data_IF_311462129413
#
_entry.id   IF_311462129413
#
_cell.length_a   1.000
_cell.length_b   1.000
_cell.length_c   1.000
_cell.angle_alpha   90.00
_cell.angle_beta   90.00
_cell.angle_gamma   90.00
#
_symmetry.space_group_name_H-M   'P 1'
#
loop_
_entity.id
_entity.type
_entity.pdbx_description
1 polymer ?
#
# COMPACT_ATOMS: atom_id res chain seq x y z
N UNK A 1 -3.94 17.21 13.07
CA UNK A 1 -5.44 16.21 12.86
C UNK A 1 -5.90 16.91 11.38
N UNK A 2 -5.56 15.94 10.66
CA UNK A 2 -5.89 16.38 9.20
C UNK A 2 -7.61 16.30 9.39
N UNK A 3 -8.58 17.50 8.22
CA UNK A 3 -9.45 17.70 8.42
C UNK A 3 -10.17 16.54 7.55
N UNK A 4 -11.75 16.29 7.28
CA UNK A 4 -12.50 15.28 6.87
C UNK A 4 -12.66 15.80 5.71
N UNK A 5 -12.68 14.64 4.90
CA UNK A 5 -12.73 14.85 3.28
C UNK A 5 -13.98 15.51 3.01
N UNK A 6 -14.00 16.80 2.71
CA UNK A 6 -15.73 16.40 1.12
C UNK A 6 -16.56 14.99 0.77
N UNK A 7 -17.70 14.85 0.91
CA UNK A 7 -18.38 13.88 0.15
C UNK A 7 -17.91 13.95 -1.27
N UNK A 8 -17.82 15.41 -2.04
CA UNK A 8 -17.35 15.54 -3.16
C UNK A 8 -15.80 14.94 -3.64
N UNK A 9 -15.00 14.22 -2.64
CA UNK A 9 -13.56 13.27 -2.79
C UNK A 9 -14.36 12.05 -2.91
N UNK A 10 -15.68 11.90 -2.66
CA UNK A 10 -15.95 10.26 -2.40
C UNK A 10 -15.27 9.37 -3.78
N UNK A 11 -16.17 9.83 -4.80
CA UNK A 11 -15.84 9.21 -5.77
C UNK A 11 -14.63 9.06 -6.30
N UNK A 12 -14.04 9.93 -6.34
CA UNK A 12 -12.63 9.92 -6.99
C UNK A 12 -11.23 8.72 -5.71
N UNK A 13 -11.98 8.87 -4.57
CA UNK A 13 -11.10 7.72 -3.70
C UNK A 13 -11.66 6.10 -3.91
N UNK A 14 -12.85 5.79 -4.06
CA UNK A 14 -13.17 4.81 -4.54
C UNK A 14 -12.93 4.31 -6.15
N UNK A 15 -12.54 5.95 -6.73
CA UNK A 15 -11.57 5.11 -8.51
C UNK A 15 -10.08 4.82 -8.07
N UNK A 16 -9.82 5.09 -7.00
CA UNK A 16 -8.22 5.12 -6.66
C UNK A 16 -7.98 3.58 -6.04
N UNK A 17 -9.28 3.51 -5.14
CA UNK A 17 -9.23 1.98 -4.14
C UNK A 17 -9.08 1.01 -5.58
N UNK A 18 -10.40 0.90 -6.59
CA UNK A 18 -10.50 0.12 -7.63
C UNK A 18 -8.96 -0.04 -8.61
N UNK A 19 -8.41 1.14 -8.81
CA UNK A 19 -7.05 0.95 -9.22
C UNK A 19 -5.86 0.54 -8.38
N UNK A 20 -5.98 0.46 -6.88
CA UNK A 20 -4.55 -0.10 -6.11
C UNK A 20 -5.10 -1.19 -5.66
N UNK A 21 -6.52 -1.91 -5.81
CA UNK A 21 -6.60 -3.30 -5.60
C UNK A 21 -6.30 -4.27 -6.50
N UNK A 22 -6.31 -4.01 -8.00
CA UNK A 22 -6.16 -4.39 -9.45
C UNK A 22 -4.64 -4.98 -8.93
N UNK A 23 -4.09 -3.68 -8.64
CA UNK A 23 -2.12 -3.23 -8.42
C UNK A 23 -1.97 -4.37 -7.45
N UNK A 24 -2.95 -4.84 -6.13
CA UNK A 24 -2.54 -5.18 -5.13
C UNK A 24 -2.63 -7.03 -5.28
N UNK A 25 -3.62 -7.13 -5.72
CA UNK A 25 -3.90 -8.33 -6.26
C UNK A 25 -3.09 -8.69 -7.14
N UNK A 26 -2.06 -7.97 -8.27
CA UNK A 26 -1.30 -8.51 -9.26
C UNK A 26 0.21 -8.54 -8.60
N UNK A 27 0.49 -7.87 -6.88
CA UNK A 27 1.48 -8.04 -6.92
C UNK A 27 1.80 -8.93 -5.80
N UNK A 28 0.50 -9.30 -4.84
CA UNK A 28 0.15 -10.52 -4.28
C UNK A 28 0.41 -11.97 -4.99
N UNK A 29 0.30 -12.13 -6.17
CA UNK A 29 0.09 -13.23 -6.95
C UNK A 29 1.92 -13.07 -7.85
N UNK A 30 2.42 -12.13 -8.39
CA UNK A 30 3.96 -12.24 -8.61
C UNK A 30 4.44 -12.64 -7.33
N UNK A 31 4.45 -11.61 -6.13
CA UNK A 31 4.79 -12.28 -4.28
C UNK A 31 4.84 -13.73 -4.54
N UNK A 32 3.99 -14.14 -4.44
CA UNK A 32 3.88 -16.21 -4.51
C UNK A 32 4.45 -16.55 -5.53
N UNK A 33 4.67 -16.13 -6.72
CA UNK A 33 5.88 -16.83 -7.87
C UNK A 33 7.36 -16.31 -7.20
N UNK A 34 7.78 -15.67 -6.18
CA UNK A 34 8.79 -16.01 -5.72
C UNK A 34 9.39 -16.78 -4.78
N UNK A 35 10.46 -16.81 -4.66
CA UNK A 35 11.53 -17.79 -3.22
C UNK A 35 11.27 -16.69 -1.89
N UNK A 36 9.73 -17.09 -1.75
CA UNK A 36 9.83 -16.28 0.23
C UNK A 36 9.63 -17.59 0.89
N UNK A 37 9.74 -17.19 2.27
CA UNK A 37 9.49 -17.98 3.28
C UNK A 37 7.76 -18.89 3.13
N UNK A 38 7.70 -19.66 3.71
CA UNK A 38 6.95 -21.06 3.84
C UNK A 38 5.51 -19.95 4.45
N UNK A 39 5.85 -19.58 5.48
CA UNK A 39 4.71 -18.65 6.52
C UNK A 39 4.31 -17.37 5.63
N UNK A 40 5.23 -16.68 5.14
CA UNK A 40 4.84 -15.64 3.92
C UNK A 40 3.79 -16.01 3.11
N UNK A 41 4.11 -17.14 1.77
CA UNK A 41 3.78 -17.90 0.90
C UNK A 41 1.92 -18.12 1.47
N UNK A 42 1.78 -18.43 2.64
CA UNK A 42 0.37 -18.65 3.57
C UNK A 42 -0.51 -17.53 4.16
N UNK A 43 0.29 -16.80 4.24
CA UNK A 43 0.05 -15.10 4.36
C UNK A 43 -0.52 -14.59 2.74
N UNK A 44 0.35 -14.78 2.35
CA UNK A 44 -0.22 -14.00 0.62
C UNK A 44 -1.27 -14.84 0.13
N UNK A 45 -1.71 -16.12 0.19
CA UNK A 45 -3.12 -16.76 -0.51
C UNK A 45 -4.22 -16.48 -0.02
N UNK A 46 -3.81 -16.14 1.36
CA UNK A 46 -4.74 -15.57 2.05
C UNK A 46 -4.85 -14.26 2.02
N UNK A 47 -4.17 -13.01 1.59
CA UNK A 47 -4.31 -11.80 1.42
C UNK A 47 -4.47 -11.77 -0.01
N UNK A 48 -4.44 -12.22 -0.85
CA UNK A 48 -5.08 -12.38 -2.35
C UNK A 48 -6.45 -12.51 -2.43
N UNK A 49 -6.76 -14.00 -1.45
CA UNK A 49 -8.41 -13.93 -0.84
C UNK A 49 -9.21 -12.64 -1.05
N UNK A 50 -8.75 -12.00 -0.12
CA UNK A 50 -9.30 -10.65 0.57
C UNK A 50 -8.73 -9.66 -0.79
N UNK A 51 -7.72 -9.48 -1.07
CA UNK A 51 -7.84 -8.46 -2.46
C UNK A 51 -8.70 -8.28 -3.55
N UNK A 52 -8.74 -9.51 -3.89
CA UNK A 52 -9.96 -9.66 -4.65
C UNK A 52 -11.51 -9.83 -4.56
N UNK A 53 -11.81 -10.15 -3.17
CA UNK A 53 -13.31 -9.58 -2.23
C UNK A 53 -13.50 -7.49 -2.25
N UNK A 54 -12.14 -7.02 -2.19
CA UNK A 54 -11.93 -5.88 -2.44
C UNK A 54 -12.29 -4.95 -3.09
N UNK A 55 -11.20 -5.95 -4.58
CA UNK A 55 -11.44 -5.28 -5.75
C UNK A 55 -12.79 -5.75 -6.17
N UNK A 56 -13.67 -6.37 -6.13
CA UNK A 56 -14.83 -6.82 -6.48
C UNK A 56 -16.14 -5.77 -5.99
N UNK A 57 -15.97 -5.55 -4.40
CA UNK A 57 -16.73 -4.75 -3.63
C UNK A 57 -16.75 -2.81 -4.54
N UNK A 58 -15.57 -2.72 -4.80
CA UNK A 58 -15.00 -1.99 -5.44
C UNK A 58 -16.32 -1.41 -6.89
N UNK A 59 -15.82 -2.67 -8.01
CA UNK A 59 -16.47 -2.72 -8.98
C UNK A 59 -17.62 -2.52 -8.37
N UNK A 60 -18.64 -3.33 -7.99
CA UNK A 60 -19.65 -2.95 -7.47
C UNK A 60 -20.26 -1.85 -7.21
N UNK A 61 -19.59 -0.78 -6.08
CA UNK A 61 -19.59 0.31 -5.75
C UNK A 61 -19.47 1.25 -7.19
N UNK A 62 -19.00 1.16 -7.74
CA UNK A 62 -18.57 2.20 -9.13
C UNK A 62 -19.24 1.90 -10.08
N UNK A 63 -20.31 0.42 -10.11
CA UNK A 63 -20.71 0.23 -11.66
C UNK A 63 -19.65 0.15 -12.80
N UNK A 64 -18.54 -0.48 -12.49
CA UNK A 64 -17.31 -0.29 -13.59
C UNK A 64 -16.29 -1.59 -13.08
N UNK A 65 -16.06 -2.54 -14.06
CA UNK A 65 -14.97 -3.27 -13.95
C UNK A 65 -13.37 -2.46 -13.73
N UNK A 66 -12.42 -3.06 -13.24
CA UNK A 66 -10.93 -2.88 -13.15
C UNK A 66 -10.48 -2.96 -14.40
N UNK A 67 -10.12 -1.87 -15.36
CA UNK A 67 -9.49 -2.35 -16.58
C UNK A 67 -7.42 -2.49 -16.09
N UNK A 68 -7.67 -3.80 -16.16
CA UNK A 68 -6.08 -4.32 -16.20
C UNK A 68 -5.14 -3.94 -16.40
N UNK A 69 -3.54 -2.60 -16.28
CA UNK A 69 -2.81 -2.37 -16.57
C UNK A 69 -1.67 -3.25 -17.38
N UNK A 70 -2.01 -2.68 -18.93
CA UNK A 70 -1.49 -3.61 -19.91
C UNK A 70 0.05 -3.75 -19.91
N UNK A 71 0.92 -2.70 -18.59
CA UNK A 71 2.10 -2.69 -18.28
C UNK A 71 2.59 -2.96 -16.90
N UNK A 72 2.84 -3.53 -16.10
CA UNK A 72 2.82 -3.75 -14.94
C UNK A 72 4.56 -3.78 -14.51
N UNK A 73 4.95 -3.16 -13.69
CA UNK A 73 6.44 -3.10 -13.15
C UNK A 73 7.03 -4.82 -12.87
N UNK A 74 8.14 -4.28 -13.27
CA UNK A 74 8.68 -5.97 -12.55
C UNK A 74 8.85 -6.24 -11.14
N UNK A 75 8.35 -7.19 -10.45
CA UNK A 75 8.64 -8.02 -8.95
C UNK A 75 10.21 -8.16 -8.54
N UNK A 76 10.67 -7.27 -7.61
CA UNK A 76 11.87 -7.79 -7.05
C UNK A 76 11.60 -9.28 -6.65
N UNK A 77 12.96 -10.29 -7.33
CA UNK A 77 12.84 -11.53 -6.81
C UNK A 77 13.19 -11.48 -5.60
N UNK A 78 14.37 -10.75 -4.91
CA UNK A 78 14.61 -11.19 -3.26
C UNK A 78 14.01 -10.80 -2.24
N UNK A 79 13.11 -10.74 -1.45
CA UNK A 79 12.61 -11.24 -0.55
C UNK A 79 12.61 -10.10 0.52
N UNK A 80 14.04 -9.62 0.68
CA UNK A 80 14.32 -8.49 1.64
C UNK A 80 13.79 -7.53 1.02
N UNK A 81 14.13 -7.10 -0.28
CA UNK A 81 13.55 -6.35 -1.33
C UNK A 81 11.96 -5.88 -1.58
N UNK A 82 11.68 -7.15 -1.75
CA UNK A 82 10.16 -7.41 -2.03
C UNK A 82 9.11 -7.25 -0.69
N UNK A 83 9.37 -7.43 0.35
CA UNK A 83 8.86 -7.07 1.85
C UNK A 83 9.01 -6.13 1.75
N UNK A 84 10.25 -4.88 1.46
CA UNK A 84 10.41 -3.34 1.72
C UNK A 84 9.42 -3.01 0.92
N UNK A 85 9.07 -3.58 -0.49
CA UNK A 85 7.94 -2.85 -1.81
C UNK A 85 6.72 -2.96 -1.01
N UNK A 86 6.26 -4.07 -0.52
CA UNK A 86 5.07 -4.52 -0.10
C UNK A 86 4.85 -3.42 1.07
N UNK A 87 5.58 -3.79 2.24
CA UNK A 87 5.11 -2.77 3.58
C UNK A 87 5.02 -1.18 3.37
N UNK A 88 5.81 -1.01 2.47
CA UNK A 88 5.56 0.40 1.60
C UNK A 88 4.14 0.92 0.84
N UNK A 89 3.78 -0.01 -0.01
CA UNK A 89 2.15 0.07 -0.66
C UNK A 89 0.94 -0.14 0.10
N UNK A 90 1.18 -1.14 1.39
CA UNK A 90 0.37 -1.45 2.19
C UNK A 90 0.12 -0.41 2.80
N UNK A 91 1.30 0.31 3.74
CA UNK A 91 1.21 1.58 4.38
C UNK A 91 0.50 2.79 3.68
N UNK A 92 1.19 2.94 2.03
CA UNK A 92 0.02 4.55 1.53
C UNK A 92 -1.18 3.50 1.08
N UNK A 93 -1.60 2.00 1.44
CA UNK A 93 -2.99 1.93 0.73
C UNK A 93 -3.94 1.94 2.49
N UNK A 94 -2.77 1.64 3.50
CA UNK A 94 -3.99 1.96 5.01
C UNK A 94 -4.35 3.12 4.84
N UNK A 95 -3.31 4.64 4.84
CA UNK A 95 -3.82 5.65 4.85
C UNK A 95 -4.97 6.69 3.69
N UNK A 96 -4.71 5.57 2.87
CA UNK A 96 -5.78 5.92 1.43
C UNK A 96 -7.58 5.03 2.54
N UNK A 97 -7.39 3.60 3.16
CA UNK A 97 -8.48 3.71 3.84
C UNK A 97 -8.65 4.16 4.97
N UNK A 98 -8.16 4.57 5.53
CA UNK A 98 -8.85 6.11 6.76
C UNK A 98 -9.44 6.71 6.22
N UNK A 99 -8.95 7.56 4.84
CA UNK A 99 -9.79 8.74 4.16
C UNK A 99 -10.69 7.85 3.75
N UNK A 100 -10.95 6.67 2.83
CA UNK A 100 -12.09 6.47 2.86
C UNK A 100 -13.21 6.28 3.62
N UNK A 101 -12.57 5.45 4.94
CA UNK A 101 -13.98 5.01 5.99
C UNK A 101 -14.51 6.42 6.65
N UNK A 102 -13.34 7.37 6.22
CA UNK A 102 -14.03 9.01 6.84
C UNK A 102 -15.22 9.17 6.16
N UNK A 103 -15.37 8.86 4.86
CA UNK A 103 -16.33 9.21 4.54
C UNK A 103 -17.36 8.30 3.61
N UNK A 104 -16.94 7.00 3.94
CA UNK A 104 -17.76 5.62 3.97
C UNK A 104 -17.62 4.57 5.25
N UNK A 105 -18.00 5.06 6.27
CA UNK A 105 -17.88 4.67 7.05
C UNK A 105 -18.54 2.65 7.45
N UNK A 106 -19.12 2.43 6.39
CA UNK A 106 -19.83 0.67 5.83
C UNK A 106 -18.81 -0.26 5.42
N UNK A 107 -17.26 0.58 4.99
CA UNK A 107 -16.51 0.74 4.93
C UNK A 107 -15.37 0.04 5.83
N UNK A 108 -15.43 -0.35 6.73
CA UNK A 108 -14.67 -0.06 7.98
C UNK A 108 -13.91 -1.60 7.80
N UNK A 109 -14.45 -2.55 7.61
CA UNK A 109 -13.71 -3.88 7.11
C UNK A 109 -12.56 -3.89 6.02
N UNK A 110 -12.98 -3.07 5.36
CA UNK A 110 -11.61 -2.65 4.58
C UNK A 110 -10.39 -2.21 5.45
N UNK A 111 -10.70 -1.52 5.80
CA UNK A 111 -9.16 -0.79 6.97
C UNK A 111 -9.10 -1.36 7.80
N UNK A 112 -9.76 -2.39 8.26
CA UNK A 112 -9.51 -3.77 9.25
C UNK A 112 -8.28 -4.56 8.43
N UNK A 113 -9.13 -5.03 7.50
CA UNK A 113 -7.69 -6.05 6.60
C UNK A 113 -6.26 -5.33 5.77
N UNK A 114 -6.53 -3.82 5.80
CA UNK A 114 -5.06 -3.19 5.23
C UNK A 114 -4.60 -3.01 6.36
N UNK A 115 -5.00 -2.96 7.81
CA UNK A 115 -3.98 -2.64 9.29
C UNK A 115 -3.43 -4.75 9.55
N UNK A 116 -4.21 -5.16 9.07
CA UNK A 116 -3.56 -6.80 9.42
C UNK A 116 -2.62 -6.89 8.45
N UNK A 117 -2.41 -6.71 7.32
CA UNK A 117 -1.86 -6.44 5.55
C UNK A 117 -0.72 -5.75 6.17
N UNK A 118 -0.54 -4.42 6.62
CA UNK A 118 0.66 -3.68 7.41
C UNK A 118 1.31 -4.07 8.15
N UNK A 119 0.35 -5.00 9.65
CA UNK A 119 0.97 -5.59 10.61
C UNK A 119 1.87 -6.50 10.48
N UNK A 120 1.57 -7.72 9.34
CA UNK A 120 2.31 -8.80 8.86
C UNK A 120 3.72 -8.11 8.18
N UNK A 121 3.38 -7.47 7.20
CA UNK A 121 4.91 -6.69 6.73
C UNK A 121 6.03 -6.07 7.59
N UNK A 122 5.24 -5.45 8.16
CA UNK A 122 5.72 -4.54 9.05
C UNK A 122 6.79 -6.02 9.73
N UNK A 123 6.35 -6.85 10.40
CA UNK A 123 6.70 -7.85 10.98
C UNK A 123 7.75 -8.55 10.13
N UNK A 124 8.02 -8.99 8.95
CA UNK A 124 8.38 -9.12 8.02
C UNK A 124 9.71 -8.66 7.89
N UNK A 125 9.59 -7.05 7.98
CA UNK A 125 10.58 -6.33 7.41
C UNK A 125 11.19 -6.28 8.78
N UNK A 126 11.04 -6.10 9.70
CA UNK A 126 11.92 -6.57 11.07
C UNK A 126 12.83 -7.55 11.30
N UNK A 127 12.23 -8.66 10.77
CA UNK A 127 12.81 -9.97 11.13
C UNK A 127 14.02 -10.17 9.62
N UNK A 128 13.86 -9.84 9.10
CA UNK A 128 14.93 -9.18 7.72
C UNK A 128 16.15 -9.01 8.00
N UNK A 129 15.39 -7.32 9.06
CA UNK A 129 16.78 -6.61 9.56
C UNK A 129 17.20 -7.16 11.06
N UNK A 130 16.78 -8.37 11.59
CA UNK A 130 17.21 -8.58 12.44
C UNK A 130 18.36 -9.37 12.16
N UNK A 131 18.71 -9.99 10.99
CA UNK A 131 19.78 -11.08 10.68
C UNK A 131 20.80 -10.16 10.39
N UNK A 132 20.83 -8.51 10.30
CA UNK A 132 22.24 -7.96 10.12
C UNK A 132 23.03 -8.06 8.75
N UNK A 133 23.77 -7.19 8.82
CA UNK A 133 24.98 -7.97 8.06
C UNK A 133 24.04 -6.91 6.38
N UNK A 134 24.78 -7.53 5.05
CA UNK A 134 24.68 -7.09 3.56
C UNK A 134 22.59 -7.52 3.32
N UNK A 135 22.08 -8.52 4.31
CA UNK A 135 20.56 -8.61 3.89
C UNK A 135 19.89 -7.25 4.80
N UNK A 136 20.10 -6.98 5.95
CA UNK A 136 19.32 -5.45 6.26
C UNK A 136 19.96 -4.59 5.36
N UNK A 137 20.92 -4.14 5.50
CA UNK A 137 21.77 -3.02 4.19
C UNK A 137 21.21 -3.27 2.89
N UNK A 138 20.70 -4.25 2.11
CA UNK A 138 20.23 -4.56 1.32
C UNK A 138 18.35 -3.86 1.23
N UNK A 139 17.95 -4.31 2.51
CA UNK A 139 16.44 -3.75 2.90
C UNK A 139 16.56 -2.13 3.06
N UNK A 140 17.18 -1.63 3.79
CA UNK A 140 17.65 -0.28 4.06
C UNK A 140 17.81 0.36 2.75
N UNK A 141 18.47 0.02 1.63
CA UNK A 141 18.65 0.44 0.27
C UNK A 141 17.25 0.22 -0.30
N UNK A 142 16.76 -0.99 -0.16
CA UNK A 142 15.10 -0.87 -1.10
C UNK A 142 14.31 0.51 -0.98
N UNK A 143 14.30 0.16 0.64
CA UNK A 143 13.69 1.40 1.23
C UNK A 143 13.88 3.16 0.97
N UNK A 144 15.16 3.30 1.02
CA UNK A 144 15.46 4.56 0.16
C UNK A 144 15.12 4.66 -1.23
N UNK A 145 15.09 3.77 -1.82
CA UNK A 145 15.17 3.47 -3.44
C UNK A 145 13.53 3.99 -3.74
N UNK A 146 12.58 3.18 -2.98
CA UNK A 146 11.68 3.30 -3.04
C UNK A 146 10.85 4.44 -2.46
N UNK A 147 11.16 4.78 -1.38
CA UNK A 147 10.87 6.34 -0.65
C UNK A 147 11.15 7.26 -1.68
N UNK A 148 12.06 7.44 -2.61
CA UNK A 148 12.71 8.53 -3.81
C UNK A 148 11.75 8.77 -4.81
N UNK A 149 10.87 7.24 -5.05
CA UNK A 149 9.65 7.42 -6.07
C UNK A 149 8.59 7.69 -5.92
N UNK A 150 8.14 7.58 -4.06
CA UNK A 150 6.83 8.02 -3.44
C UNK A 150 6.10 9.19 -3.71
N UNK A 151 6.92 10.46 -3.73
CA UNK A 151 6.64 11.60 -3.95
C UNK A 151 5.47 11.67 -5.32
N UNK A 152 5.92 11.81 -6.38
CA UNK A 152 5.78 11.31 -7.68
C UNK A 152 4.20 10.36 -7.41
N UNK A 153 4.17 9.21 -6.85
CA UNK A 153 3.53 8.77 -6.86
C UNK A 153 1.85 8.78 -6.52
N UNK A 154 2.21 9.40 -5.10
CA UNK A 154 1.14 10.04 -4.03
C UNK A 154 0.61 11.02 -5.15
N UNK A 155 1.36 12.21 -5.31
CA UNK A 155 0.52 12.94 -6.15
C UNK A 155 -0.18 12.57 -7.07
N UNK A 156 0.40 11.46 -8.16
CA UNK A 156 -0.56 10.89 -9.20
C UNK A 156 -2.01 9.70 -8.85
N UNK A 157 -2.06 9.64 -7.26
CA UNK A 157 -3.30 9.30 -6.84
C UNK A 157 -3.89 10.07 -6.28
N UNK A 158 -4.01 11.45 -5.94
CA UNK A 158 -4.20 12.55 -5.89
C UNK A 158 -4.28 13.89 -6.74
N UNK A 159 -4.24 13.14 -8.09
CA UNK A 159 -4.48 14.45 -9.24
C UNK A 159 -5.93 14.78 -9.50
N UNK A 160 -6.95 13.76 -9.20
CA UNK A 160 -8.73 14.21 -9.34
C UNK A 160 -8.43 15.80 -8.87
N UNK A 161 -9.41 16.49 -9.68
CA UNK A 161 -9.61 18.07 -9.31
C UNK A 161 -10.29 18.28 -7.94
N UNK A 162 -11.29 16.94 -7.56
CA UNK A 162 -11.59 16.89 -6.19
C UNK A 162 -10.48 17.10 -4.96
N UNK A 163 -9.54 16.66 -5.35
CA UNK A 163 -8.50 16.76 -4.06
C UNK A 163 -7.84 18.15 -4.66
N UNK A 164 -7.77 18.71 -5.00
CA UNK A 164 -7.03 19.59 -5.41
C UNK A 164 -7.12 20.94 -4.12
N UNK A 165 -8.24 21.24 -3.33
CA UNK A 165 -8.04 22.31 -2.23
C UNK A 165 -7.23 21.40 -1.26
N UNK A 166 -7.52 19.94 -1.55
CA UNK A 166 -6.11 19.26 0.00
C UNK A 166 -4.94 18.53 -0.37
N UNK A 167 -4.96 18.56 -1.80
CA UNK A 167 -3.86 17.69 -2.07
C UNK A 167 -2.37 17.50 -1.81
N UNK A 168 -1.82 19.56 -1.34
CA UNK A 168 -0.57 19.13 -0.62
C UNK A 168 -0.60 19.12 0.89
N UNK A 169 -1.89 19.27 1.69
CA UNK A 169 -2.27 18.38 3.21
C UNK A 169 -2.15 17.01 2.79
N UNK A 170 -2.39 16.22 2.13
CA UNK A 170 -2.87 15.09 2.08
C UNK A 170 -0.84 14.31 1.34
N UNK A 171 -0.67 15.08 0.57
CA UNK A 171 0.84 15.13 0.42
C UNK A 171 1.55 14.40 1.27
N UNK A 172 1.65 15.75 1.92
CA UNK A 172 2.24 15.97 3.40
C UNK A 172 1.95 14.73 4.11
N UNK A 173 0.88 14.63 4.90
CA UNK A 173 0.63 13.74 5.76
C UNK A 173 0.69 12.21 5.28
N UNK A 174 0.31 11.47 4.16
CA UNK A 174 0.61 10.31 4.02
C UNK A 174 2.49 9.82 3.63
N UNK A 175 2.78 10.71 3.00
CA UNK A 175 4.56 10.85 3.13
C UNK A 175 5.30 11.04 4.38
N UNK A 176 5.07 12.07 5.05
CA UNK A 176 5.30 12.13 6.85
C UNK A 176 5.34 10.47 7.69
N UNK A 177 3.75 9.96 7.48
CA UNK A 177 3.16 8.09 8.19
C UNK A 177 4.01 7.68 7.69
N UNK A 178 4.34 7.37 6.00
CA UNK A 178 5.34 6.33 5.56
C UNK A 178 6.64 6.49 6.18
N UNK A 179 7.20 8.13 6.79
CA UNK A 179 8.78 8.42 7.26
C UNK A 179 8.94 7.95 8.11
N UNK A 180 7.62 8.34 8.95
CA UNK A 180 7.68 7.66 10.52
C UNK A 180 7.60 5.99 10.69
N UNK A 181 6.59 5.48 9.74
CA UNK A 181 7.07 3.88 10.15
C UNK A 181 8.03 3.07 9.44
N UNK A 182 9.21 4.01 8.15
CA UNK A 182 9.82 3.43 8.00
C UNK A 182 11.21 3.80 9.07
N UNK A 183 11.09 5.24 9.74
CA UNK A 183 11.65 5.05 10.78
C UNK A 183 11.79 4.35 11.69
N UNK A 184 10.37 3.85 12.47
CA UNK A 184 9.86 3.13 13.57
C UNK A 184 10.59 1.72 13.48
N UNK A 185 10.61 1.06 12.20
CA UNK A 185 10.98 -0.13 11.30
C UNK A 185 12.70 0.03 11.47
N UNK A 186 13.52 0.94 11.61
CA UNK A 186 14.86 0.99 11.42
C UNK A 186 14.83 0.58 9.50
N UNK A 187 14.11 0.82 8.94
CA UNK A 187 14.52 1.04 7.41
C UNK A 187 14.82 2.30 7.05
N UNK A 188 14.98 3.67 7.68
CA UNK A 188 16.04 4.55 8.04
C UNK A 188 16.11 5.15 8.86
N UNK A 189 17.20 5.87 8.72
CA UNK A 189 17.97 6.57 10.09
C UNK A 189 17.10 8.11 10.44
N UNK A 190 17.45 8.49 11.84
CA UNK A 190 17.11 9.70 12.22
C UNK A 190 17.94 10.58 11.43
#
# INVERSE_FOLDING_TARGET
MMQPLPSSCERAILEQFLKAEAMALWAVRAAQAQDVPPGVLQFLRRHEEEEAQHLKQFELLLGMNSHGKTALPRMPSQWRVLAVHLYGYETVGLEFARLLVGLRPDLISILKDEEVHVGFFEHEVRTILTQGGPVADGARQAAQSWRRRLPPTVNRYLHDESFAPFRDELQRHILGVVDERFLAVGLSAR
#
